data_IF_866150566361
#
_entry.id   IF_866150566361
#
_cell.length_a   1.000
_cell.length_b   1.000
_cell.length_c   1.000
_cell.angle_alpha   90.00
_cell.angle_beta   90.00
_cell.angle_gamma   90.00
#
_symmetry.space_group_name_H-M   'P 1'
#
loop_
_entity.id
_entity.type
_entity.pdbx_description
1 polymer ?
#
# COMPACT_ATOMS: atom_id res chain seq x y z
N UNK A 1 1.27 15.53 -12.91
CA UNK A 1 1.12 14.11 -13.58
C UNK A 1 1.37 13.06 -12.76
N UNK A 2 0.57 12.00 -12.52
CA UNK A 2 0.58 10.84 -11.96
C UNK A 2 1.68 10.33 -12.78
N UNK A 3 2.70 9.58 -11.74
CA UNK A 3 3.72 8.59 -12.57
C UNK A 3 3.57 7.02 -13.02
N UNK A 4 2.34 6.66 -12.24
CA UNK A 4 1.60 5.69 -12.56
C UNK A 4 0.29 5.76 -12.99
N UNK A 5 -0.45 4.65 -13.54
CA UNK A 5 -1.63 4.02 -14.09
C UNK A 5 -1.84 2.81 -13.33
N UNK A 6 -3.27 2.59 -12.89
CA UNK A 6 -3.70 0.88 -11.95
C UNK A 6 -4.79 0.90 -12.38
N UNK A 7 -4.97 -0.28 -12.99
CA UNK A 7 -6.72 -0.78 -13.18
C UNK A 7 -6.90 -0.87 -11.68
N UNK A 8 -8.52 -1.39 -11.77
CA UNK A 8 -9.39 -1.62 -9.91
C UNK A 8 -8.83 -2.74 -9.91
N UNK A 9 -7.88 -3.82 -9.75
CA UNK A 9 -7.66 -4.89 -9.44
C UNK A 9 -6.23 -4.53 -9.46
N UNK A 10 -5.24 -3.79 -9.80
CA UNK A 10 -3.81 -3.47 -9.38
C UNK A 10 -3.82 -2.54 -8.32
N UNK A 11 -5.29 -1.25 -8.34
CA UNK A 11 -5.18 -1.21 -6.97
C UNK A 11 -5.78 -1.15 -5.93
N UNK A 12 -6.60 -2.36 -5.84
CA UNK A 12 -6.86 -3.47 -4.93
C UNK A 12 -5.60 -3.95 -4.16
N UNK A 13 -4.85 -4.72 -5.20
CA UNK A 13 -3.42 -5.27 -4.98
C UNK A 13 -2.95 -4.91 -4.20
N UNK A 14 -2.56 -3.45 -4.69
CA UNK A 14 -1.41 -2.44 -3.90
C UNK A 14 -2.22 -1.73 -1.93
N UNK A 15 -3.25 -1.67 -2.29
CA UNK A 15 -3.52 -1.33 -0.78
C UNK A 15 -3.64 -2.60 -0.47
N UNK A 16 -3.73 -4.13 -0.46
CA UNK A 16 -4.01 -5.38 0.01
C UNK A 16 -2.68 -5.94 0.27
N UNK A 17 -1.52 -5.36 0.15
CA UNK A 17 0.58 -5.57 0.22
C UNK A 17 0.08 -4.42 1.17
N UNK A 18 -0.03 -2.62 1.37
CA UNK A 18 -0.06 -2.05 2.02
C UNK A 18 -0.89 -2.27 3.45
N UNK A 19 -1.93 -2.89 3.68
CA UNK A 19 -2.41 -3.29 4.74
C UNK A 19 -1.99 -4.48 5.21
N UNK A 20 -1.61 -5.40 4.74
CA UNK A 20 -0.74 -6.44 5.54
C UNK A 20 0.66 -6.30 6.02
N UNK A 21 1.61 -5.30 5.06
CA UNK A 21 2.85 -4.71 5.71
C UNK A 21 2.66 -4.05 6.87
N UNK A 22 1.72 -3.60 7.22
CA UNK A 22 1.27 -2.27 8.15
C UNK A 22 0.96 -3.62 9.35
N UNK A 23 0.08 -4.56 9.30
CA UNK A 23 -0.25 -5.83 10.09
C UNK A 23 0.82 -6.30 10.45
N UNK A 24 1.51 -6.53 9.53
CA UNK A 24 3.03 -7.78 10.05
C UNK A 24 4.06 -6.63 11.14
N UNK A 25 3.58 -5.45 11.21
CA UNK A 25 5.05 -4.38 11.95
C UNK A 25 4.16 -4.01 13.01
N UNK A 26 2.81 -3.89 13.10
CA UNK A 26 2.30 -3.27 14.06
C UNK A 26 1.07 -3.79 14.66
N UNK A 27 1.05 -4.80 13.74
CA UNK A 27 -0.62 -5.79 14.74
C UNK A 27 -1.64 -5.01 13.94
N UNK A 28 -2.22 -5.27 15.05
CA UNK A 28 -4.14 -4.85 14.64
C UNK A 28 -4.42 -3.44 15.13
N UNK A 29 -3.36 -2.48 15.14
CA UNK A 29 -3.56 -1.08 15.61
C UNK A 29 -4.18 -0.52 14.42
N UNK A 30 -5.51 -0.47 13.65
CA UNK A 30 -5.97 0.05 12.77
C UNK A 30 -6.42 1.85 12.81
N UNK A 31 -6.43 2.56 13.92
CA UNK A 31 -6.79 3.82 14.43
C UNK A 31 -5.23 3.92 14.29
N UNK A 32 -4.06 3.80 15.02
CA UNK A 32 -2.49 4.05 13.93
C UNK A 32 -2.72 4.63 12.29
N UNK A 33 -2.98 3.64 11.93
CA UNK A 33 -2.90 3.02 10.35
C UNK A 33 -3.60 4.28 9.68
N UNK A 34 -5.05 4.63 9.97
CA UNK A 34 -5.90 5.40 9.93
C UNK A 34 -5.51 6.82 10.20
N UNK A 35 -4.54 6.81 11.28
CA UNK A 35 -4.05 8.83 11.88
C UNK A 35 -2.91 9.03 10.53
N UNK A 36 -1.98 7.83 10.80
CA UNK A 36 -0.39 7.82 9.63
C UNK A 36 -1.52 8.23 8.46
N UNK A 37 -1.91 7.65 7.81
CA UNK A 37 -2.48 7.84 5.99
C UNK A 37 -2.98 8.78 6.09
N UNK A 38 -3.83 9.91 6.76
CA UNK A 38 -4.80 11.05 6.52
C UNK A 38 -4.20 11.90 5.32
N UNK A 39 -4.95 12.57 4.83
CA UNK A 39 -4.42 13.47 3.66
C UNK A 39 -4.59 14.94 4.60
N UNK A 40 -3.25 15.48 4.82
CA UNK A 40 -2.94 16.62 4.91
C UNK A 40 -3.74 17.81 3.92
N UNK A 41 -4.07 19.48 4.57
CA UNK A 41 -3.94 20.48 3.81
C UNK A 41 -3.17 20.91 2.71
N UNK A 42 -1.93 20.15 2.54
CA UNK A 42 -0.88 20.61 2.04
C UNK A 42 -0.79 19.46 0.77
N UNK A 43 -1.91 18.56 0.91
CA UNK A 43 -2.13 16.89 0.18
C UNK A 43 -0.76 16.24 0.64
N UNK A 44 -0.24 16.53 1.48
CA UNK A 44 0.46 15.36 1.80
C UNK A 44 -0.35 14.11 2.77
N UNK A 45 0.33 13.14 3.32
CA UNK A 45 -0.15 12.75 4.24
C UNK A 45 0.45 12.90 5.44
N UNK A 46 -0.16 12.69 6.49
CA UNK A 46 0.22 12.63 7.78
C UNK A 46 1.54 12.06 8.45
N UNK A 47 1.95 11.45 8.09
CA UNK A 47 2.92 10.22 8.08
C UNK A 47 3.67 10.00 6.79
N UNK A 48 4.90 10.66 6.27
CA UNK A 48 5.11 10.87 5.19
C UNK A 48 6.33 9.27 4.79
N UNK A 49 6.20 8.79 6.15
CA UNK A 49 6.51 7.43 5.84
C UNK A 49 6.11 6.13 5.21
N UNK A 50 4.58 6.70 5.88
CA UNK A 50 3.19 5.96 4.95
C UNK A 50 3.41 5.94 3.64
N UNK A 51 3.78 7.41 3.43
CA UNK A 51 3.61 7.52 1.86
C UNK A 51 4.50 6.78 1.19
N UNK A 52 5.49 6.95 1.79
CA UNK A 52 6.75 6.07 1.13
C UNK A 52 6.72 4.58 0.70
N UNK A 53 6.02 4.19 1.84
CA UNK A 53 5.74 3.16 1.97
C UNK A 53 4.11 2.23 0.87
N UNK A 54 3.42 2.92 0.86
CA UNK A 54 2.22 2.78 -0.13
C UNK A 54 2.85 3.09 -1.82
N UNK A 55 3.92 4.16 -2.20
CA UNK A 55 4.56 4.05 -3.66
C UNK A 55 5.55 2.63 -3.46
N UNK A 56 5.68 2.22 -2.44
CA UNK A 56 6.41 0.43 -2.80
C UNK A 56 5.75 -0.52 -2.84
N UNK A 57 4.65 -0.41 -2.16
CA UNK A 57 3.72 -1.39 -3.25
C UNK A 57 2.99 -1.12 -4.35
N UNK A 58 2.81 0.05 -4.69
CA UNK A 58 2.26 0.52 -6.04
C UNK A 58 3.42 0.18 -6.93
N UNK A 59 4.72 0.88 -7.12
CA UNK A 59 5.58 0.03 -7.65
C UNK A 59 5.69 -1.40 -7.98
N UNK A 60 5.54 -2.31 -6.10
CA UNK A 60 5.65 -3.96 -6.87
C UNK A 60 4.82 -4.58 -7.72
N UNK A 61 3.57 -3.66 -7.62
CA UNK A 61 2.27 -4.39 -8.48
C UNK A 61 2.52 -4.05 -10.36
N UNK A 62 3.01 -2.63 -10.39
CA UNK A 62 2.16 -2.07 -11.86
C UNK A 62 3.58 -2.15 -12.26
N UNK A 63 5.37 -2.63 -11.49
CA UNK A 63 6.22 -2.75 -12.47
C UNK A 63 6.66 -3.87 -12.68
N UNK A 64 5.85 -4.74 -11.57
CA UNK A 64 6.40 -6.71 -12.15
C UNK A 64 6.81 -7.11 -11.16
N UNK A 65 6.77 -6.64 -9.92
CA UNK A 65 7.10 -8.14 -9.06
C UNK A 65 6.41 -8.43 -8.64
N UNK A 66 6.11 -9.73 -9.44
CA UNK A 66 5.28 -11.10 -9.58
C UNK A 66 5.64 -11.65 -8.01
N UNK A 67 4.23 -12.14 -7.92
CA UNK A 67 4.33 -12.94 -6.37
C UNK A 67 5.29 -13.78 -6.02
N UNK A 68 5.93 -13.60 -4.72
CA UNK A 68 6.53 -14.78 -4.06
C UNK A 68 4.91 -15.67 -3.38
N UNK A 69 3.80 -15.66 -3.70
CA UNK A 69 2.98 -16.72 -3.50
C UNK A 69 2.52 -16.81 -4.81
N UNK A 70 2.75 -17.27 -5.87
CA UNK A 70 2.83 -18.47 -7.15
C UNK A 70 2.11 -19.13 -6.02
N UNK A 71 0.85 -19.80 -6.51
CA UNK A 71 0.33 -20.30 -6.05
C UNK A 71 0.41 -21.65 -5.75
N UNK A 72 -0.59 -22.33 -4.54
CA UNK A 72 -1.08 -23.93 -4.52
C UNK A 72 -1.93 -24.54 -3.35
N UNK A 73 -2.95 -24.16 -3.33
CA UNK A 73 -3.71 -25.58 -2.82
C UNK A 73 -5.58 -25.16 -2.90
N UNK A 74 -6.38 -26.18 -3.66
CA UNK A 74 -7.89 -25.67 -3.19
C UNK A 74 -8.11 -26.12 -5.13
#
# INVERSE_FOLDING_TARGET
MSRYSMDEREAFLAMSRFVWQFANRAGDDLLTLLGDIGIEADGGTADPAAWNDWLACVRSVVDGAEDPAGGSAG
#
